data_IF_787850252803
#
_entry.id   IF_787850252803
#
_cell.length_a   1.000
_cell.length_b   1.000
_cell.length_c   1.000
_cell.angle_alpha   90.00
_cell.angle_beta   90.00
_cell.angle_gamma   90.00
#
_symmetry.space_group_name_H-M   'P 1'
#
loop_
_entity.id
_entity.type
_entity.pdbx_description
1 polymer ?
#
# COMPACT_ATOMS: atom_id res chain seq x y z
N UNK A 1 -2.64 0.31 12.39
CA UNK A 1 -1.72 0.15 12.72
C UNK A 1 -1.41 0.72 14.21
N UNK A 2 -1.34 2.08 14.44
CA UNK A 2 -1.04 2.26 15.89
C UNK A 2 -1.29 1.60 16.98
N UNK A 3 -2.47 0.65 17.23
CA UNK A 3 -2.05 0.07 18.41
C UNK A 3 -1.90 -1.53 18.59
N UNK A 4 -1.31 -1.91 16.97
CA UNK A 4 0.01 -2.80 17.14
C UNK A 4 1.40 -2.54 16.36
N UNK A 5 1.62 -1.11 16.78
CA UNK A 5 2.49 -0.78 16.47
C UNK A 5 3.13 -1.54 14.77
N UNK A 6 2.43 -1.36 13.60
CA UNK A 6 3.09 -2.12 12.70
C UNK A 6 3.20 -1.04 11.94
N UNK A 7 4.29 -1.02 11.32
CA UNK A 7 4.85 0.08 9.90
C UNK A 7 4.09 -0.48 8.78
N UNK A 8 3.94 -1.34 8.32
CA UNK A 8 3.44 -2.36 6.56
C UNK A 8 2.38 -3.05 7.23
N UNK A 9 1.09 -3.09 6.94
CA UNK A 9 0.08 -3.67 6.38
C UNK A 9 -0.41 -4.61 5.35
N UNK A 10 0.24 -5.24 4.72
CA UNK A 10 -0.58 -5.46 3.87
C UNK A 10 -1.80 -6.24 3.59
N UNK A 11 -2.85 -5.65 2.55
CA UNK A 11 -4.21 -5.69 2.26
C UNK A 11 -4.39 -6.64 0.90
N UNK A 12 -5.78 -7.71 1.29
CA UNK A 12 -6.41 -8.14 0.18
C UNK A 12 -7.86 -8.13 0.66
N UNK A 13 -8.22 -8.34 -0.84
CA UNK A 13 -9.99 -8.54 -0.88
C UNK A 13 -10.25 -6.77 -0.48
N UNK A 14 -9.63 -5.46 -1.20
CA UNK A 14 -9.83 -4.41 -0.76
C UNK A 14 -10.82 -4.05 -1.53
N UNK A 15 -11.31 -4.03 -2.53
CA UNK A 15 -12.73 -4.16 -3.35
C UNK A 15 -12.91 -2.48 -3.71
N UNK A 16 -11.09 -1.80 -3.81
CA UNK A 16 -10.94 -0.47 -4.86
C UNK A 16 -10.99 -1.24 -6.02
N UNK A 17 -11.52 0.06 -6.61
CA UNK A 17 -11.30 0.08 -8.03
C UNK A 17 -10.13 1.11 -8.25
N UNK A 18 -9.10 0.39 -9.52
CA UNK A 18 -8.33 0.37 -10.30
C UNK A 18 -7.34 0.50 -9.31
N UNK A 19 -6.07 1.40 -9.35
CA UNK A 19 -4.80 1.21 -8.55
C UNK A 19 -4.49 2.66 -8.53
N UNK A 20 -3.57 3.25 -7.66
CA UNK A 20 -3.30 4.03 -7.11
C UNK A 20 -2.73 4.41 -5.65
N UNK A 21 -2.15 5.13 -5.60
CA UNK A 21 -0.92 5.52 -4.34
C UNK A 21 -1.63 7.10 -4.20
N UNK A 22 -1.84 7.68 -2.71
CA UNK A 22 -2.61 8.51 -1.59
C UNK A 22 -1.98 8.40 -0.57
N UNK A 23 -2.12 9.46 0.01
CA UNK A 23 -1.88 10.27 1.30
C UNK A 23 -3.34 9.86 1.98
N UNK A 24 -3.13 8.84 3.30
CA UNK A 24 -4.79 8.92 3.77
C UNK A 24 -4.70 9.46 5.19
N UNK A 25 -5.94 9.27 6.08
CA UNK A 25 -5.71 9.73 7.49
C UNK A 25 -3.85 9.73 8.49
N UNK A 26 -3.44 10.41 9.11
CA UNK A 26 -2.30 10.62 9.30
C UNK A 26 -1.21 10.25 8.84
N UNK A 27 -0.79 10.83 7.60
CA UNK A 27 0.15 10.35 6.75
C UNK A 27 0.23 9.07 6.26
N UNK A 28 -0.40 8.30 6.83
CA UNK A 28 -0.41 7.12 6.51
C UNK A 28 -0.74 7.10 4.45
N UNK A 29 0.40 6.40 4.07
CA UNK A 29 0.41 5.64 3.09
C UNK A 29 -0.04 4.66 2.09
N UNK A 30 -1.42 5.39 1.37
CA UNK A 30 -2.27 3.82 1.24
C UNK A 30 -1.92 3.36 -0.57
N UNK A 31 -1.35 2.30 -0.95
CA UNK A 31 -0.60 1.71 -2.04
C UNK A 31 -1.79 0.92 -2.33
N UNK A 32 -2.29 0.85 -3.05
CA UNK A 32 -3.38 -0.02 -3.91
C UNK A 32 -3.17 -0.47 -5.10
N UNK A 33 -4.23 -1.96 -5.70
CA UNK A 33 -4.32 -2.18 -6.83
C UNK A 33 -5.38 -2.56 -7.12
N UNK A 34 -6.18 -2.40 -7.95
CA UNK A 34 -7.67 -3.20 -7.84
C UNK A 34 -8.47 -3.15 -9.39
N UNK A 35 -9.51 -3.95 -9.12
CA UNK A 35 -10.10 -4.12 -10.87
C UNK A 35 -11.62 -3.24 -10.46
N UNK A 36 -11.93 -3.13 -12.16
CA UNK A 36 -13.06 -2.12 -12.52
C UNK A 36 -14.52 -2.95 -12.01
N UNK A 37 -14.47 -4.22 -11.62
CA UNK A 37 -15.82 -5.01 -11.05
C UNK A 37 -15.91 -4.93 -9.19
N UNK A 38 -14.77 -4.19 -8.71
CA UNK A 38 -14.57 -4.32 -7.44
C UNK A 38 -14.98 -5.51 -7.06
N UNK A 39 -13.94 -6.68 -7.53
CA UNK A 39 -13.62 -7.93 -7.08
C UNK A 39 -12.20 -8.50 -6.73
N UNK A 40 -12.07 -8.55 -5.55
CA UNK A 40 -10.35 -8.57 -5.14
C UNK A 40 -10.06 -7.24 -5.25
N UNK A 41 -8.56 -6.78 -5.01
CA UNK A 41 -7.81 -5.72 -4.72
C UNK A 41 -6.72 -6.12 -3.70
N UNK A 42 -5.89 -5.40 -3.97
CA UNK A 42 -5.11 -5.70 -2.73
C UNK A 42 -4.46 -4.80 -2.87
N UNK A 43 -3.23 -4.35 -1.56
CA UNK A 43 -2.64 -2.93 -1.69
C UNK A 43 -1.81 -2.85 -0.13
N UNK A 44 -0.80 -2.19 0.32
CA UNK A 44 -0.15 -1.82 1.38
C UNK A 44 -0.90 -0.17 1.86
N UNK A 45 -1.13 -0.10 3.59
CA UNK A 45 -0.76 0.33 4.13
C UNK A 45 0.59 0.91 5.13
N UNK A 46 1.09 1.83 4.82
CA UNK A 46 2.52 2.41 5.21
C UNK A 46 2.39 3.50 6.70
N UNK A 47 3.02 3.07 7.36
CA UNK A 47 3.07 4.58 8.13
C UNK A 47 4.12 5.81 7.46
N UNK A 48 4.06 6.77 7.87
CA UNK A 48 5.17 7.61 7.07
C UNK A 48 6.11 7.46 6.88
N UNK A 49 6.81 7.39 7.98
CA UNK A 49 8.42 7.34 7.93
C UNK A 49 8.27 5.92 6.65
N UNK A 50 7.96 4.43 6.61
CA UNK A 50 8.15 4.04 5.86
C UNK A 50 7.61 4.33 4.38
N UNK A 51 6.38 5.23 4.51
CA UNK A 51 5.61 5.76 3.05
C UNK A 51 7.08 6.67 2.54
N UNK A 52 7.68 7.28 3.36
CA UNK A 52 8.64 7.81 2.29
C UNK A 52 9.65 7.44 1.78
N UNK A 53 10.13 5.96 2.52
CA UNK A 53 10.77 5.11 1.96
C UNK A 53 10.76 4.16 0.49
N UNK A 54 9.72 4.81 0.16
CA UNK A 54 9.16 4.33 -0.83
C UNK A 54 9.43 4.56 -2.58
N UNK A 55 10.30 3.81 -2.93
CA UNK A 55 11.23 4.17 -4.37
C UNK A 55 10.47 3.99 -5.70
N UNK A 56 9.68 3.08 -5.42
CA UNK A 56 9.01 2.65 -6.59
C UNK A 56 7.59 1.54 -6.07
N UNK A 57 6.94 1.59 -7.49
CA UNK A 57 5.00 1.32 -7.07
C UNK A 57 5.18 0.14 -8.14
N UNK A 58 4.64 -0.78 -8.43
CA UNK A 58 4.21 -1.51 -9.71
C UNK A 58 2.99 -2.02 -9.29
N UNK A 59 1.97 -1.99 -10.31
CA UNK A 59 0.52 -2.22 -10.37
C UNK A 59 0.44 -3.21 -11.41
N UNK A 60 0.58 -4.26 -10.35
CA UNK A 60 0.59 -5.75 -11.78
C UNK A 60 -1.07 -5.96 -12.18
N UNK A 61 -1.72 -6.25 -10.61
CA UNK A 61 -3.40 -6.87 -11.12
C UNK A 61 -4.12 -6.79 -10.00
N UNK A 62 -5.39 -7.06 -10.39
CA UNK A 62 -6.10 -6.99 -8.87
C UNK A 62 -5.78 -7.50 -7.74
N UNK A 63 -4.87 -8.27 -8.04
CA UNK A 63 -4.44 -9.75 -6.62
C UNK A 63 -3.21 -9.62 -6.53
N UNK A 64 -2.45 -8.76 -7.11
CA UNK A 64 -0.79 -8.36 -6.91
C UNK A 64 -0.33 -6.78 -7.23
N UNK A 65 0.22 -5.89 -6.37
CA UNK A 65 1.24 -4.92 -6.12
C UNK A 65 2.45 -5.15 -5.42
N UNK A 66 3.24 -4.51 -5.90
CA UNK A 66 4.77 -4.73 -5.83
C UNK A 66 5.23 -3.23 -4.66
N UNK A 67 5.80 -3.23 -4.42
CA UNK A 67 6.52 -1.73 -3.79
C UNK A 67 8.12 -2.05 -3.28
N UNK A 68 9.00 -1.55 -4.12
CA UNK A 68 10.35 -1.20 -3.77
C UNK A 68 10.74 0.00 -2.53
N UNK A 69 11.58 -0.81 -1.15
CA UNK A 69 11.20 0.18 -0.39
C UNK A 69 12.84 0.18 -0.41
N UNK A 70 13.59 1.84 -0.50
CA UNK A 70 14.95 1.29 0.16
C UNK A 70 14.94 1.84 1.63
N UNK A 71 15.48 0.72 2.38
CA UNK A 71 15.82 1.22 3.47
C UNK A 71 17.45 1.54 3.89
N UNK A 72 18.40 2.56 4.75
CA UNK A 72 19.41 2.56 4.95
C UNK A 72 19.31 1.81 6.15
N UNK A 73 20.44 1.10 6.11
CA UNK A 73 21.03 0.44 7.32
C UNK A 73 21.76 1.56 8.67
N UNK A 74 21.31 1.68 9.96
CA UNK A 74 21.74 2.37 10.46
C UNK A 74 22.93 2.00 11.96
#
# INVERSE_FOLDING_TARGET
>A
MKMRRLSLLALSETRLRGSGDRIVHEDYRLIYSGGDDSKHGVGFLLEPTLGDAVEKVTHISARMVEIDLKIEDG
#
